data_IF_852311776268
#
_entry.id   IF_852311776268
#
_cell.length_a   1.000
_cell.length_b   1.000
_cell.length_c   1.000
_cell.angle_alpha   90.00
_cell.angle_beta   90.00
_cell.angle_gamma   90.00
#
_symmetry.space_group_name_H-M   'P 1'
#
loop_
_entity.id
_entity.type
_entity.pdbx_description
1 polymer ?
#
# COMPACT_ATOMS: atom_id res chain seq x y z
N UNK A 1 -10.69 15.17 -0.81
CA UNK A 1 -10.56 13.26 -0.45
C UNK A 1 -9.63 13.66 0.27
N UNK A 2 -9.86 13.38 1.48
CA UNK A 2 -8.46 13.53 2.49
C UNK A 2 -7.53 12.32 2.50
N UNK A 3 -8.22 11.37 1.77
CA UNK A 3 -7.12 9.74 1.65
C UNK A 3 -6.21 10.35 0.57
N UNK A 4 -6.55 11.18 -0.53
CA UNK A 4 -5.67 11.30 -1.48
C UNK A 4 -4.36 12.39 -1.15
N UNK A 5 -4.51 13.45 -0.31
CA UNK A 5 -3.86 14.04 0.31
C UNK A 5 -2.73 13.17 1.30
N UNK A 6 -3.34 12.04 1.85
CA UNK A 6 -2.40 11.32 3.23
C UNK A 6 -1.51 9.88 1.89
N UNK A 7 -2.15 9.90 0.84
CA UNK A 7 -1.64 9.15 -0.32
C UNK A 7 -0.51 9.93 -0.59
N UNK A 8 -0.57 10.96 -1.08
CA UNK A 8 0.71 11.77 -1.66
C UNK A 8 1.60 12.54 -0.40
N UNK A 9 1.57 12.28 0.80
CA UNK A 9 2.52 12.57 1.91
C UNK A 9 2.85 11.34 2.01
N UNK A 10 2.51 10.17 1.97
CA UNK A 10 2.91 8.70 2.08
C UNK A 10 3.76 8.46 0.78
N UNK A 11 4.05 8.75 -0.16
CA UNK A 11 4.35 8.32 -1.94
C UNK A 11 5.90 9.71 -1.02
N UNK A 12 5.43 10.77 -1.17
CA UNK A 12 6.78 11.86 -0.82
C UNK A 12 7.31 11.34 0.05
N UNK A 13 7.30 10.93 0.79
CA UNK A 13 7.75 10.22 2.48
C UNK A 13 8.64 9.35 1.89
N UNK A 14 8.52 8.73 0.56
CA UNK A 14 9.34 7.20 0.07
C UNK A 14 10.71 7.56 -0.42
N UNK A 15 11.93 7.16 0.12
CA UNK A 15 13.35 7.40 -0.33
C UNK A 15 13.43 7.22 -1.70
N UNK A 16 14.10 8.18 -1.96
CA UNK A 16 14.48 8.35 -3.22
C UNK A 16 15.33 7.63 -4.07
N UNK A 17 16.87 7.29 -2.84
CA UNK A 17 17.80 6.75 -2.67
C UNK A 17 17.63 4.92 -2.77
N UNK A 18 18.00 3.98 -3.35
CA UNK A 18 18.30 3.03 -3.26
C UNK A 18 18.48 2.49 -1.50
N UNK A 19 17.91 1.33 -0.68
CA UNK A 19 18.43 0.95 0.48
C UNK A 19 20.38 0.74 0.72
N UNK A 20 20.90 0.99 1.15
CA UNK A 20 22.13 0.80 1.30
C UNK A 20 22.19 -0.99 2.39
N UNK A 21 21.15 -0.89 3.32
CA UNK A 21 21.35 -2.28 4.26
C UNK A 21 19.98 -2.39 4.50
N UNK A 22 19.98 -3.40 5.24
CA UNK A 22 19.02 -4.35 5.79
C UNK A 22 18.17 -3.21 6.71
N UNK A 23 18.42 -2.53 7.47
CA UNK A 23 17.68 -1.59 8.24
C UNK A 23 16.95 -0.56 7.13
N UNK A 24 17.40 -0.17 6.36
CA UNK A 24 16.89 1.02 5.18
C UNK A 24 16.20 0.16 4.47
N UNK A 25 15.93 -1.33 3.52
CA UNK A 25 15.32 -1.98 3.38
C UNK A 25 14.09 -2.47 4.10
N UNK A 26 14.24 -2.27 5.22
CA UNK A 26 12.88 -3.02 6.26
C UNK A 26 11.88 -1.17 6.33
N UNK A 27 12.85 0.01 6.42
CA UNK A 27 12.20 0.82 6.61
C UNK A 27 11.58 1.26 5.01
N UNK A 28 12.12 0.54 3.89
CA UNK A 28 11.40 1.05 2.58
C UNK A 28 10.40 0.30 2.72
N UNK A 29 10.19 -0.94 2.95
CA UNK A 29 9.21 -1.63 3.20
C UNK A 29 7.74 -1.54 4.13
N UNK A 30 8.08 -1.04 5.31
CA UNK A 30 7.39 -0.20 5.91
C UNK A 30 6.55 1.14 5.42
N UNK A 31 7.05 1.85 4.43
CA UNK A 31 6.30 3.16 3.85
C UNK A 31 6.01 2.61 2.84
N UNK A 32 6.19 1.67 2.14
CA UNK A 32 5.39 0.99 0.71
C UNK A 32 4.25 0.38 1.40
N UNK A 33 4.53 -0.34 2.56
CA UNK A 33 2.88 -1.02 2.82
C UNK A 33 2.16 0.20 3.45
N UNK A 34 2.56 0.93 4.25
CA UNK A 34 1.73 2.46 4.25
C UNK A 34 1.28 2.83 2.79
N UNK A 35 1.84 3.04 1.74
CA UNK A 35 1.41 3.38 0.51
C UNK A 35 0.32 2.82 0.12
N UNK A 36 0.63 1.27 0.29
CA UNK A 36 -0.25 0.13 -0.29
C UNK A 36 -1.71 0.26 0.25
N UNK A 37 -1.78 0.60 1.92
CA UNK A 37 -3.01 0.84 2.83
C UNK A 37 -3.50 2.40 2.51
N UNK A 38 -2.89 3.25 2.29
CA UNK A 38 -3.22 4.41 1.30
C UNK A 38 -3.86 4.54 -0.12
N UNK A 39 -3.54 3.57 -0.80
CA UNK A 39 -3.72 3.29 -1.89
C UNK A 39 -5.30 2.62 -1.95
N UNK A 40 -5.56 1.55 -1.07
CA UNK A 40 -6.64 0.86 -1.25
C UNK A 40 -7.89 1.68 -0.60
N UNK A 41 -7.27 2.41 0.90
CA UNK A 41 -8.28 3.52 1.12
C UNK A 41 -9.15 4.55 -0.15
N UNK A 42 -8.28 5.12 -0.91
CA UNK A 42 -8.43 5.97 -2.47
C UNK A 42 -9.33 5.54 -2.95
N UNK A 43 -8.87 3.83 -3.09
CA UNK A 43 -10.04 3.42 -4.11
C UNK A 43 -11.04 2.98 -3.46
N UNK A 44 -11.14 2.76 -2.56
CA UNK A 44 -12.49 2.33 -1.73
C UNK A 44 -13.11 3.54 -1.79
N UNK A 45 -13.01 4.50 -1.24
CA UNK A 45 -13.77 5.74 -1.41
C UNK A 45 -14.17 6.52 -2.95
N UNK A 46 -13.16 6.10 -4.18
CA UNK A 46 -13.44 6.13 -5.61
C UNK A 46 -14.82 5.37 -5.88
N UNK A 47 -14.86 3.90 -4.84
CA UNK A 47 -15.59 2.82 -5.62
C UNK A 47 -17.24 3.38 -5.15
N UNK A 48 -17.05 3.94 -3.74
CA UNK A 48 -18.37 4.45 -2.98
C UNK A 48 -18.70 5.90 -3.98
N UNK A 49 -18.17 6.77 -4.48
CA UNK A 49 -18.29 7.95 -5.26
C UNK A 49 -19.01 7.34 -6.47
N UNK A 50 -18.28 6.50 -7.02
CA UNK A 50 -18.44 6.35 -8.42
C UNK A 50 -19.68 5.04 -8.52
N UNK A 51 -20.23 4.41 -7.75
CA UNK A 51 -20.95 3.23 -7.97
C UNK A 51 -22.17 3.17 -8.80
N UNK A 52 -23.00 4.44 -9.11
CA UNK A 52 -23.81 4.49 -9.74
C UNK A 52 -23.81 5.39 -11.01
N UNK A 53 -22.23 5.27 -11.53
CA UNK A 53 -21.79 6.44 -12.28
C UNK A 53 -20.96 5.70 -13.66
N UNK A 54 -20.57 4.21 -13.05
CA UNK A 54 -19.78 3.64 -14.49
C UNK A 54 -20.51 2.53 -14.66
N UNK A 55 -20.35 1.96 -15.81
CA UNK A 55 -20.79 0.67 -16.04
C UNK A 55 -20.58 -0.25 -15.88
N UNK A 56 -21.06 -1.39 -16.12
CA UNK A 56 -21.34 -2.53 -14.77
C UNK A 56 -19.43 -3.24 -14.82
N UNK A 57 -18.90 -2.79 -15.82
CA UNK A 57 -17.55 -3.93 -16.16
C UNK A 57 -16.29 -2.78 -15.42
N UNK A 58 -16.87 -1.68 -15.28
CA UNK A 58 -15.61 -0.32 -15.04
C UNK A 58 -15.68 -0.43 -13.27
N UNK A 59 -17.11 -0.86 -12.83
CA UNK A 59 -17.89 -0.89 -11.38
C UNK A 59 -16.96 -2.48 -10.59
N UNK A 60 -16.74 -3.39 -11.66
CA UNK A 60 -16.21 -4.66 -12.03
C UNK A 60 -14.39 -4.60 -11.57
N UNK A 61 -14.12 -3.51 -12.28
CA UNK A 61 -12.80 -3.13 -12.58
C UNK A 61 -12.50 -2.85 -11.49
N UNK A 62 -13.21 -1.81 -10.80
CA UNK A 62 -12.35 -0.55 -9.83
C UNK A 62 -12.17 -1.48 -8.49
N UNK A 63 -13.77 -2.64 -8.44
CA UNK A 63 -13.64 -3.38 -7.41
C UNK A 63 -12.17 -4.42 -7.38
N UNK A 64 -11.77 -5.01 -8.47
CA UNK A 64 -10.75 -5.27 -8.44
C UNK A 64 -9.27 -5.30 -8.25
N UNK A 65 -9.36 -3.24 -8.96
CA UNK A 65 -8.03 -2.81 -8.18
C UNK A 65 -8.29 -2.70 -6.75
N UNK A 66 -9.25 -1.99 -6.30
CA UNK A 66 -8.90 -1.99 -4.95
C UNK A 66 -8.65 -3.67 -4.21
N UNK A 67 -8.94 -4.87 -4.27
CA UNK A 67 -8.83 -5.85 -3.54
C UNK A 67 -7.66 -6.03 -4.30
N UNK A 68 -6.72 -6.17 -5.11
CA UNK A 68 -5.46 -5.88 -5.48
C UNK A 68 -4.25 -5.04 -4.82
N UNK A 69 -4.93 -3.83 -4.18
CA UNK A 69 -4.37 -2.88 -3.50
C UNK A 69 -4.25 -3.82 -1.93
N UNK A 70 -5.37 -4.43 -1.55
CA UNK A 70 -5.64 -5.06 -0.45
C UNK A 70 -4.67 -6.35 -0.34
N UNK A 71 -4.61 -6.80 -1.30
CA UNK A 71 -3.72 -7.72 -1.50
C UNK A 71 -2.11 -7.37 -1.68
N UNK A 72 -1.45 -6.46 -2.29
CA UNK A 72 -0.35 -5.59 -2.27
C UNK A 72 -0.07 -5.20 -0.91
N UNK A 73 -0.78 -4.83 0.45
CA UNK A 73 -1.12 -4.25 2.06
C UNK A 73 -0.36 -5.36 2.56
N UNK A 74 -0.97 -6.67 2.09
CA UNK A 74 -0.65 -7.94 3.00
C UNK A 74 0.56 -8.48 2.92
N UNK A 75 0.97 -8.91 0.98
CA UNK A 75 2.20 -9.19 1.10
C UNK A 75 3.21 -8.37 1.37
N UNK A 76 3.48 -6.74 1.72
CA UNK A 76 4.24 -6.02 2.39
C UNK A 76 4.31 -6.39 3.80
N UNK A 77 3.15 -6.44 4.36
CA UNK A 77 3.37 -6.76 5.68
C UNK A 77 3.87 -7.87 6.30
N UNK A 78 3.34 -9.41 5.31
CA UNK A 78 4.28 -9.88 5.70
C UNK A 78 6.08 -10.26 5.22
N UNK A 79 6.34 -9.43 4.23
CA UNK A 79 8.04 -9.23 4.01
C UNK A 79 8.53 -8.24 5.11
N UNK A 80 7.71 -7.56 5.64
CA UNK A 80 8.22 -6.81 6.47
C UNK A 80 8.40 -7.26 7.89
N UNK A 81 7.32 -8.48 7.93
CA UNK A 81 7.47 -9.38 9.21
C UNK A 81 8.72 -10.28 9.41
N UNK A 82 8.77 -10.52 8.17
CA UNK A 82 9.98 -11.68 8.02
C UNK A 82 11.30 -10.77 7.58
N UNK A 83 11.44 -9.92 7.87
CA UNK A 83 12.43 -8.97 7.62
C UNK A 83 13.02 -8.70 9.33
N UNK A 84 12.23 -8.11 9.89
CA UNK A 84 11.94 -8.27 11.62
C UNK A 84 12.64 -9.42 12.13
N UNK A 85 12.03 -10.49 12.26
CA UNK A 85 12.05 -11.67 12.38
C UNK A 85 13.80 -12.21 12.06
N UNK A 86 14.21 -12.13 10.77
CA UNK A 86 15.66 -12.51 10.19
C UNK A 86 16.65 -11.25 10.87
N UNK A 87 16.51 -10.08 11.61
CA UNK A 87 16.74 -9.47 12.26
C UNK A 87 17.25 -9.96 13.76
N UNK A 88 16.28 -10.63 14.38
CA UNK A 88 16.71 -11.38 15.83
C UNK A 88 17.11 -12.72 16.20
N UNK A 89 18.37 -12.44 16.09
CA UNK A 89 19.06 -13.70 16.28
C UNK A 89 19.49 -14.16 17.19
N UNK A 90 18.61 -14.48 17.98
CA UNK A 90 17.91 -15.40 19.53
C UNK A 90 17.08 -16.62 19.02
N UNK A 91 16.69 -16.85 17.25
CA UNK A 91 16.11 -18.20 16.93
C UNK A 91 16.97 -18.99 15.70
#
# INVERSE_FOLDING_TARGET
MPDIQALLDALTGLPRTRPAGPVEAEALLARLRSVAARWADVLYEAQDGARRQLPPRAEAALTLAFRRAEESYVELEIALRDCAEHRDPAV
#
